data_IF_050109788627
#
_entry.id   IF_050109788627
#
_cell.length_a   1.000
_cell.length_b   1.000
_cell.length_c   1.000
_cell.angle_alpha   90.00
_cell.angle_beta   90.00
_cell.angle_gamma   90.00
#
_symmetry.space_group_name_H-M   'P 1'
#
loop_
_entity.id
_entity.type
_entity.pdbx_description
1 polymer ?
#
# COMPACT_ATOMS: atom_id res chain seq x y z
N UNK A 1 10.20 -9.20 1.95
CA UNK A 1 9.91 -8.80 0.64
C UNK A 1 10.55 -7.68 0.40
N UNK A 2 10.81 -7.27 -0.89
CA UNK A 2 11.38 -6.34 -1.85
C UNK A 2 10.40 -4.90 -1.41
N UNK A 3 11.15 -4.35 -0.75
CA UNK A 3 10.48 -2.83 -0.30
C UNK A 3 11.16 -1.52 -0.85
N UNK A 4 11.13 -0.97 -1.59
CA UNK A 4 11.25 0.74 -1.98
C UNK A 4 10.38 1.65 -1.25
N UNK A 5 11.98 2.54 -0.98
CA UNK A 5 11.53 4.16 -0.07
C UNK A 5 10.90 4.65 -0.71
N UNK A 6 9.37 5.44 -1.05
CA UNK A 6 8.88 6.64 -1.83
C UNK A 6 8.69 7.81 -0.71
N UNK A 7 8.64 8.72 -1.08
CA UNK A 7 8.23 10.06 -0.89
C UNK A 7 6.55 10.33 -0.11
N UNK A 8 5.76 10.13 1.10
CA UNK A 8 4.73 9.68 1.84
C UNK A 8 3.95 10.86 0.63
N UNK A 9 3.92 12.58 0.22
CA UNK A 9 3.19 13.21 -0.63
C UNK A 9 3.68 12.46 -1.76
N UNK A 10 3.88 11.28 -2.47
CA UNK A 10 3.95 11.07 -3.62
C UNK A 10 3.20 9.75 -4.11
N UNK A 11 2.02 9.58 -2.76
CA UNK A 11 1.51 8.43 -2.62
C UNK A 11 0.08 9.04 -3.14
N UNK A 12 -0.60 8.04 -3.98
CA UNK A 12 -1.50 8.16 -4.58
C UNK A 12 -2.35 7.09 -4.17
N UNK A 13 -4.01 6.91 -4.15
CA UNK A 13 -5.04 5.63 -4.82
C UNK A 13 -4.56 5.25 -5.56
N UNK A 14 -4.60 4.00 -5.36
CA UNK A 14 -4.15 2.63 -6.20
C UNK A 14 -2.74 2.54 -6.13
N UNK A 15 -2.11 3.42 -5.46
CA UNK A 15 -0.57 2.99 -4.65
C UNK A 15 -0.48 1.64 -4.08
N UNK A 16 0.27 1.25 -3.84
CA UNK A 16 0.81 -0.25 -2.92
C UNK A 16 1.90 0.71 -1.88
N UNK A 17 1.20 0.64 -0.64
CA UNK A 17 2.49 1.29 0.52
C UNK A 17 2.81 -0.27 1.66
N UNK A 18 3.38 -0.31 2.55
CA UNK A 18 3.71 -1.23 3.71
C UNK A 18 3.42 -0.16 5.10
N UNK A 19 1.98 -0.44 5.73
CA UNK A 19 1.85 -0.23 6.64
C UNK A 19 1.65 -1.42 7.85
N UNK A 20 2.43 -1.40 8.93
CA UNK A 20 2.71 -2.33 10.12
C UNK A 20 2.90 -3.81 9.80
N UNK A 21 3.91 -3.37 8.68
CA UNK A 21 4.77 -5.09 7.70
C UNK A 21 3.77 -5.66 7.18
N UNK A 22 2.32 -4.84 6.73
CA UNK A 22 1.77 -5.30 5.93
C UNK A 22 0.78 -4.57 4.69
N UNK A 23 1.54 -5.40 3.56
CA UNK A 23 1.36 -4.62 2.28
C UNK A 23 -0.27 -4.69 1.68
N UNK A 24 -0.29 -2.85 1.86
CA UNK A 24 -1.71 -2.44 1.83
C UNK A 24 -1.60 -1.73 0.34
N UNK A 25 -2.91 -1.55 -0.02
CA UNK A 25 -3.73 -0.74 -1.35
C UNK A 25 -4.17 0.34 -0.75
N UNK A 26 -3.75 1.32 -1.34
CA UNK A 26 -4.46 3.00 -1.00
C UNK A 26 -5.70 2.98 -1.36
N UNK A 27 -6.84 3.41 -0.63
CA UNK A 27 -7.81 3.77 -1.33
C UNK A 27 -8.46 5.08 -1.12
N UNK A 28 -7.77 6.11 -0.11
CA UNK A 28 -7.84 7.21 0.28
C UNK A 28 -6.68 7.94 0.53
N UNK A 29 -6.39 9.31 0.18
CA UNK A 29 -5.27 10.00 0.48
C UNK A 29 -6.32 11.36 0.62
N UNK A 30 -5.54 12.07 1.97
CA UNK A 30 -5.75 13.37 2.30
C UNK A 30 -4.93 14.15 2.16
N UNK A 31 -4.29 15.55 2.09
CA UNK A 31 -3.34 16.23 2.17
C UNK A 31 -3.82 17.53 3.24
N UNK A 32 -2.83 17.93 3.86
CA UNK A 32 -3.55 19.04 4.95
C UNK A 32 -2.11 19.75 5.58
N UNK A 33 -2.58 21.36 5.52
CA UNK A 33 -1.72 22.43 5.99
C UNK A 33 -1.75 22.61 7.54
N UNK A 34 -1.99 21.94 8.57
CA UNK A 34 -2.52 22.63 10.15
C UNK A 34 -2.52 23.87 10.10
N UNK A 35 -1.37 24.83 9.88
CA UNK A 35 -1.09 26.20 10.24
C UNK A 35 0.15 26.70 9.08
N UNK A 36 0.11 27.85 9.29
CA UNK A 36 1.08 28.71 8.61
C UNK A 36 2.35 28.49 7.91
N UNK A 37 2.89 28.41 9.18
CA UNK A 37 3.98 27.98 9.02
C UNK A 37 4.40 26.30 9.13
N UNK A 38 2.99 25.84 9.26
CA UNK A 38 3.04 24.16 9.71
C UNK A 38 3.28 23.32 8.48
N UNK A 39 4.83 22.27 8.68
CA UNK A 39 4.86 21.37 7.80
C UNK A 39 3.40 20.30 6.79
N UNK A 40 3.14 20.72 6.03
CA UNK A 40 2.18 19.75 5.03
C UNK A 40 2.29 18.16 5.71
N UNK A 41 0.84 17.95 6.13
CA UNK A 41 1.10 16.18 6.00
C UNK A 41 0.10 15.18 5.61
N UNK A 42 0.42 14.62 5.27
CA UNK A 42 -0.84 13.77 4.48
C UNK A 42 -1.29 12.70 5.73
N UNK A 43 -2.39 12.25 4.86
CA UNK A 43 -2.65 11.01 5.72
C UNK A 43 -3.08 9.91 4.40
N UNK A 44 -3.02 8.62 4.63
CA UNK A 44 -3.41 7.66 3.88
C UNK A 44 -3.97 6.57 4.60
N UNK A 45 -5.02 6.49 4.00
CA UNK A 45 -5.99 4.96 4.04
C UNK A 45 -5.47 4.13 3.00
N UNK A 46 -5.44 2.90 3.18
CA UNK A 46 -5.14 1.96 2.80
C UNK A 46 -5.89 0.44 3.52
N UNK A 47 -5.95 -0.89 2.62
CA UNK A 47 -6.73 -2.07 3.00
C UNK A 47 -5.18 -2.93 2.59
N UNK A 48 -5.23 -4.05 3.64
CA UNK A 48 -4.13 -5.13 3.54
C UNK A 48 -4.64 -6.00 2.12
N UNK A 49 -3.51 -6.59 1.34
CA UNK A 49 -3.83 -7.20 0.06
C UNK A 49 -4.43 -8.44 0.63
N UNK A 50 -3.66 -8.94 1.92
CA UNK A 50 -3.71 -10.31 2.30
C UNK A 50 -4.91 -10.80 3.65
N UNK A 51 -4.85 -9.41 4.49
CA UNK A 51 -6.04 -9.91 5.52
C UNK A 51 -7.51 -8.55 5.75
N UNK A 52 -7.62 -8.14 4.30
CA UNK A 52 -8.56 -7.04 4.03
C UNK A 52 -8.70 -5.84 5.56
N UNK A 53 -7.41 -5.96 6.40
CA UNK A 53 -7.97 -4.78 7.10
C UNK A 53 -7.22 -3.82 6.81
N UNK A 54 -8.63 -2.57 7.14
CA UNK A 54 -8.18 -1.05 6.87
C UNK A 54 -7.11 -0.38 7.92
N UNK A 55 -5.85 -0.09 7.41
CA UNK A 55 -5.53 0.64 8.29
C UNK A 55 -5.11 2.19 7.57
N UNK A 56 -4.72 3.10 8.38
CA UNK A 56 -4.09 4.52 7.79
C UNK A 56 -2.71 4.89 8.96
N UNK A 57 -2.77 5.98 7.98
CA UNK A 57 -1.10 6.52 8.38
C UNK A 57 -1.12 7.77 8.28
N UNK A 58 -0.76 9.08 9.28
CA UNK A 58 -0.30 10.10 8.95
C UNK A 58 0.93 10.69 8.91
N UNK A 59 1.81 10.88 8.07
CA UNK A 59 3.25 11.48 7.82
C UNK A 59 3.22 12.73 7.37
N UNK A 60 4.09 13.17 7.97
CA UNK A 60 5.04 14.46 6.84
C UNK A 60 4.80 14.11 5.44
N UNK A 61 4.51 15.04 4.45
CA UNK A 61 4.76 15.17 3.23
C UNK A 61 6.25 14.56 2.35
N UNK A 62 7.35 15.20 3.53
CA UNK A 62 8.50 14.84 2.80
C UNK A 62 9.14 13.56 3.47
N UNK A 63 8.60 12.50 4.20
CA UNK A 63 8.56 11.36 5.36
C UNK A 63 9.19 10.30 4.14
N UNK A 64 9.95 9.44 3.76
CA UNK A 64 9.77 8.07 3.64
C UNK A 64 9.00 7.16 3.95
N UNK A 65 7.82 6.43 3.31
CA UNK A 65 7.33 5.44 3.24
C UNK A 65 7.57 4.26 2.25
N UNK A 66 7.62 2.99 2.64
CA UNK A 66 7.57 1.91 2.29
C UNK A 66 6.64 1.25 1.27
N UNK A 67 7.18 0.86 -0.19
CA UNK A 67 6.54 0.68 -1.19
C UNK A 67 6.85 -0.85 -1.44
N UNK A 68 5.82 -1.60 -1.22
CA UNK A 68 6.15 -3.30 -2.14
C UNK A 68 6.31 -3.37 -3.57
N UNK A 69 7.28 -4.12 -3.89
CA UNK A 69 7.11 -4.98 -5.36
C UNK A 69 6.09 -5.35 -5.75
N UNK A 70 4.77 -5.24 -6.66
CA UNK A 70 3.80 -5.83 -6.49
C UNK A 70 4.34 -6.12 -8.25
N UNK A 71 4.59 -7.52 -8.57
CA UNK A 71 4.31 -8.42 -9.72
C UNK A 71 3.00 -8.98 -9.84
N UNK A 72 2.31 -8.52 -11.20
CA UNK A 72 0.68 -9.62 -11.48
C UNK A 72 0.92 -10.19 -13.00
N UNK A 73 0.85 -11.08 -12.45
CA UNK A 73 1.33 -12.08 -13.26
C UNK A 73 -0.14 -13.25 -14.21
N UNK A 74 -0.08 -13.33 -14.79
CA UNK A 74 -1.28 -14.23 -15.91
C UNK A 74 -0.70 -15.86 -15.78
N UNK A 75 -1.92 -16.80 -15.10
CA UNK A 75 -1.54 -17.79 -15.10
C UNK A 75 -2.47 -18.74 -15.36
N UNK A 76 -2.22 -20.14 -16.03
CA UNK A 76 -3.93 -20.71 -16.10
C UNK A 76 -4.14 -22.00 -15.01
N UNK A 77 -5.42 -21.96 -14.71
CA UNK A 77 -5.65 -22.95 -13.42
C UNK A 77 -5.67 -24.09 -13.63
N UNK A 78 -4.60 -25.39 -13.81
CA UNK A 78 -4.60 -26.62 -13.73
C UNK A 78 -5.69 -27.39 -12.94
N UNK A 79 -5.07 -26.80 -11.62
CA UNK A 79 -6.31 -27.96 -10.74
C UNK A 79 -6.89 -27.26 -9.52
N UNK A 80 -8.05 -27.47 -8.93
CA UNK A 80 -8.43 -26.65 -7.63
C UNK A 80 -8.72 -27.56 -6.86
N UNK A 81 -8.04 -27.90 -5.86
CA UNK A 81 -8.47 -28.81 -4.78
C UNK A 81 -8.97 -28.22 -3.53
N UNK A 82 -9.33 -28.32 -2.27
CA UNK A 82 -10.06 -27.82 -1.24
C UNK A 82 -9.74 -26.57 -0.65
N UNK A 83 -8.07 -26.35 -0.45
CA UNK A 83 -7.19 -25.21 -0.14
C UNK A 83 -6.09 -24.82 -0.78
N UNK A 84 -5.79 -26.03 -1.56
CA UNK A 84 -4.53 -25.43 -2.60
C UNK A 84 -5.30 -25.25 -4.39
N UNK A 85 -4.49 -24.66 -5.07
CA UNK A 85 -4.65 -24.18 -6.24
C UNK A 85 -3.37 -24.29 -7.41
N UNK A 86 -3.23 -25.51 -8.05
CA UNK A 86 -2.32 -25.33 -8.77
C UNK A 86 -2.53 -24.73 -10.33
N UNK A 87 -1.70 -23.41 -10.30
CA UNK A 87 -1.50 -22.40 -11.55
C UNK A 87 -0.02 -23.16 -12.24
N UNK A 88 -0.73 -22.62 -13.82
CA UNK A 88 0.60 -22.81 -14.80
C UNK A 88 0.74 -21.32 -15.23
N UNK A 89 2.28 -21.24 -14.99
CA UNK A 89 2.64 -19.10 -15.79
C UNK A 89 1.63 -19.30 -16.82
#
# INVERSE_FOLDING_TARGET
>A
MSVRPVAAGSVKEGSYIVIDDEPCRVVEVAKSKPGKHGAAKIRIVAIGIFDDVKRSLVSPVNARVEAPMVSKRKGQVIFVGDDVAQLMD
#
